data_IF_827990710699
#
_entry.id   IF_827990710699
#
_cell.length_a   1.000
_cell.length_b   1.000
_cell.length_c   1.000
_cell.angle_alpha   90.00
_cell.angle_beta   90.00
_cell.angle_gamma   90.00
#
_symmetry.space_group_name_H-M   'P 1'
#
loop_
_entity.id
_entity.type
_entity.pdbx_description
1 polymer ?
2 non-polymer ?
3 water ?
#
# COMPACT_ATOMS: atom_id res chain seq x y z
N UNK A 2 -12.93 -13.16 -11.66
CA UNK A 2 -11.82 -13.12 -10.67
C UNK A 2 -11.20 -11.75 -10.59
N UNK A 3 -10.04 -11.65 -9.96
CA UNK A 3 -9.35 -10.38 -9.82
C UNK A 3 -8.91 -9.88 -11.21
N UNK A 4 -8.68 -8.58 -11.32
CA UNK A 4 -8.25 -7.98 -12.57
C UNK A 4 -6.78 -8.33 -12.80
N UNK A 5 -6.01 -8.35 -11.72
CA UNK A 5 -4.58 -8.64 -11.79
C UNK A 5 -4.15 -9.73 -10.82
N UNK A 6 -4.61 -10.96 -11.04
CA UNK A 6 -4.21 -12.05 -10.14
C UNK A 6 -2.72 -12.31 -10.23
N UNK A 7 -2.09 -11.87 -11.32
CA UNK A 7 -0.66 -12.12 -11.49
C UNK A 7 0.23 -11.36 -10.50
N UNK A 8 -0.31 -10.34 -9.83
CA UNK A 8 0.49 -9.61 -8.86
C UNK A 8 0.26 -10.12 -7.44
N UNK A 9 -0.54 -11.18 -7.32
CA UNK A 9 -0.81 -11.78 -6.02
C UNK A 9 -0.31 -13.23 -6.03
N UNK A 10 0.62 -13.56 -5.13
CA UNK A 10 1.15 -14.92 -5.08
C UNK A 10 0.75 -15.63 -3.78
N UNK A 11 0.63 -16.94 -3.85
CA UNK A 11 0.24 -17.74 -2.70
C UNK A 11 1.46 -18.10 -1.86
N UNK A 12 1.21 -18.58 -0.64
CA UNK A 12 2.33 -18.98 0.20
C UNK A 12 3.04 -20.16 -0.46
N UNK A 13 2.27 -20.99 -1.17
CA UNK A 13 2.85 -22.14 -1.87
C UNK A 13 3.82 -21.65 -2.94
N UNK A 14 3.38 -20.67 -3.72
CA UNK A 14 4.19 -20.09 -4.79
C UNK A 14 5.51 -19.58 -4.23
N UNK A 15 5.43 -18.83 -3.13
CA UNK A 15 6.63 -18.28 -2.54
C UNK A 15 7.59 -19.38 -2.07
N UNK A 16 7.07 -20.40 -1.39
CA UNK A 16 7.95 -21.45 -0.91
C UNK A 16 8.63 -22.18 -2.06
N UNK A 17 7.98 -22.27 -3.21
CA UNK A 17 8.55 -22.96 -4.36
C UNK A 17 9.45 -22.05 -5.21
N UNK A 18 9.62 -20.81 -4.79
CA UNK A 18 10.48 -19.87 -5.53
C UNK A 18 11.57 -19.29 -4.63
N UNK A 19 11.79 -19.93 -3.48
CA UNK A 19 12.78 -19.47 -2.52
C UNK A 19 14.21 -19.48 -3.07
N UNK A 20 14.43 -20.23 -4.15
CA UNK A 20 15.75 -20.30 -4.75
C UNK A 20 15.76 -19.78 -6.19
N UNK A 21 14.67 -19.14 -6.60
CA UNK A 21 14.57 -18.60 -7.95
C UNK A 21 15.56 -17.44 -8.00
N UNK A 22 16.54 -17.48 -8.91
CA UNK A 22 17.52 -16.40 -9.00
C UNK A 22 16.94 -15.03 -9.36
N UNK A 23 15.74 -15.04 -9.94
CA UNK A 23 15.09 -13.79 -10.33
C UNK A 23 14.10 -13.29 -9.29
N UNK A 24 14.01 -13.97 -8.15
CA UNK A 24 13.06 -13.58 -7.09
C UNK A 24 13.75 -13.05 -5.84
N UNK A 25 13.24 -11.94 -5.32
CA UNK A 25 13.76 -11.34 -4.10
C UNK A 25 12.57 -11.07 -3.18
N UNK A 26 12.49 -11.82 -2.09
CA UNK A 26 11.40 -11.69 -1.12
C UNK A 26 11.79 -10.69 -0.05
N UNK A 27 10.87 -9.78 0.28
CA UNK A 27 11.11 -8.77 1.31
C UNK A 27 9.97 -8.74 2.33
N UNK A 28 10.31 -8.76 3.61
CA UNK A 28 9.32 -8.70 4.69
C UNK A 28 9.21 -7.23 5.08
N UNK A 29 8.00 -6.70 5.03
CA UNK A 29 7.76 -5.29 5.36
C UNK A 29 6.72 -5.23 6.46
N UNK A 30 7.17 -5.00 7.69
CA UNK A 30 6.28 -4.97 8.85
C UNK A 30 6.15 -3.61 9.52
N UNK A 31 5.02 -3.38 10.18
CA UNK A 31 4.83 -2.15 10.92
C UNK A 31 5.78 -2.27 12.12
N UNK A 32 5.94 -3.50 12.60
CA UNK A 32 6.84 -3.80 13.71
C UNK A 32 8.20 -4.10 13.11
N UNK A 33 9.09 -3.11 13.08
CA UNK A 33 10.41 -3.27 12.49
C UNK A 33 11.37 -4.22 13.20
N UNK A 34 10.90 -4.95 14.20
CA UNK A 34 11.77 -5.90 14.90
C UNK A 34 11.35 -7.35 14.69
N UNK A 35 10.15 -7.52 14.16
CA UNK A 35 9.59 -8.84 13.92
C UNK A 35 10.43 -9.74 13.01
N UNK A 36 10.97 -9.17 11.94
CA UNK A 36 11.80 -9.92 11.00
C UNK A 36 12.97 -10.63 11.70
N UNK A 37 13.60 -9.93 12.62
CA UNK A 37 14.74 -10.45 13.35
C UNK A 37 14.47 -11.77 14.07
N UNK A 38 13.24 -11.94 14.56
CA UNK A 38 12.87 -13.14 15.29
C UNK A 38 12.64 -14.36 14.41
N UNK A 39 12.49 -14.13 13.11
CA UNK A 39 12.26 -15.24 12.20
C UNK A 39 11.56 -14.73 10.95
N UNK A 40 11.97 -15.25 9.80
CA UNK A 40 11.39 -14.82 8.53
C UNK A 40 11.48 -15.93 7.48
N UNK A 41 10.90 -15.66 6.31
CA UNK A 41 10.93 -16.60 5.20
C UNK A 41 12.39 -16.73 4.75
N UNK A 42 12.85 -17.95 4.47
CA UNK A 42 14.23 -18.14 4.03
C UNK A 42 14.60 -17.30 2.80
N UNK A 43 15.73 -16.62 2.87
CA UNK A 43 16.16 -15.80 1.75
C UNK A 43 15.51 -14.43 1.72
N UNK A 44 14.56 -14.19 2.61
CA UNK A 44 13.87 -12.91 2.65
C UNK A 44 14.73 -11.83 3.31
N UNK A 45 14.55 -10.59 2.87
CA UNK A 45 15.28 -9.47 3.42
C UNK A 45 14.30 -8.51 4.09
N UNK A 46 14.82 -7.73 5.02
CA UNK A 46 14.01 -6.81 5.79
C UNK A 46 13.98 -5.38 5.27
N UNK A 47 12.79 -4.79 5.34
CA UNK A 47 12.59 -3.39 4.96
C UNK A 47 12.13 -2.72 6.25
N UNK A 48 12.82 -1.66 6.63
CA UNK A 48 12.49 -0.86 7.81
C UNK A 48 11.93 0.39 7.13
N UNK A 49 10.60 0.47 7.00
CA UNK A 49 9.96 1.56 6.28
C UNK A 49 10.44 3.00 6.48
N UNK A 50 10.41 3.51 7.71
CA UNK A 50 10.82 4.89 7.93
C UNK A 50 12.27 5.15 7.56
N UNK A 51 13.16 4.23 7.94
CA UNK A 51 14.57 4.37 7.65
C UNK A 51 14.91 4.14 6.18
N UNK A 52 14.26 3.17 5.54
CA UNK A 52 14.54 2.86 4.15
C UNK A 52 13.79 3.64 3.08
N UNK A 53 12.53 3.99 3.34
CA UNK A 53 11.72 4.70 2.36
C UNK A 53 11.53 6.20 2.57
N UNK A 54 11.68 6.66 3.80
CA UNK A 54 11.49 8.08 4.12
C UNK A 54 12.77 8.90 4.14
N UNK A 55 12.67 10.16 3.75
CA UNK A 55 13.83 11.05 3.80
C UNK A 55 14.08 11.16 5.30
N UNK A 56 15.33 11.32 5.71
CA UNK A 56 15.60 11.42 7.16
C UNK A 56 15.14 12.70 7.84
N UNK A 57 14.94 13.77 7.06
CA UNK A 57 14.54 15.05 7.64
C UNK A 57 13.19 15.62 7.21
N UNK A 58 12.90 15.60 5.92
CA UNK A 58 11.64 16.13 5.42
C UNK A 58 10.59 15.04 5.25
N UNK A 59 9.32 15.44 5.13
CA UNK A 59 8.26 14.46 4.93
C UNK A 59 8.11 14.17 3.45
N UNK A 60 8.90 13.20 2.99
CA UNK A 60 8.84 12.78 1.60
C UNK A 60 9.63 11.48 1.51
N UNK A 61 9.41 10.74 0.43
CA UNK A 61 10.10 9.48 0.24
C UNK A 61 11.50 9.74 -0.29
N UNK A 62 12.36 8.73 -0.20
CA UNK A 62 13.72 8.87 -0.69
C UNK A 62 13.67 9.15 -2.19
N UNK A 63 14.75 9.72 -2.72
CA UNK A 63 14.81 10.05 -4.14
C UNK A 63 14.93 8.81 -5.03
N UNK A 64 14.73 9.02 -6.34
CA UNK A 64 14.82 7.93 -7.30
C UNK A 64 16.22 7.35 -7.24
N UNK A 65 17.21 8.21 -7.07
CA UNK A 65 18.60 7.78 -6.99
C UNK A 65 18.81 6.91 -5.76
N UNK A 66 18.28 7.36 -4.62
CA UNK A 66 18.40 6.60 -3.38
C UNK A 66 17.67 5.27 -3.45
N UNK A 67 16.55 5.25 -4.16
CA UNK A 67 15.78 4.03 -4.31
C UNK A 67 16.63 3.00 -5.06
N UNK A 68 17.31 3.45 -6.11
CA UNK A 68 18.15 2.56 -6.91
C UNK A 68 19.30 1.96 -6.08
N UNK A 69 19.88 2.76 -5.19
CA UNK A 69 20.96 2.25 -4.35
C UNK A 69 20.43 1.22 -3.35
N UNK A 70 19.23 1.46 -2.85
CA UNK A 70 18.64 0.53 -1.91
C UNK A 70 18.45 -0.83 -2.60
N UNK A 72 19.97 -2.14 -5.23
CA UNK A 72 21.23 -2.84 -5.48
C UNK A 72 21.75 -3.51 -4.22
N UNK A 73 21.65 -2.82 -3.09
CA UNK A 73 22.12 -3.38 -1.83
C UNK A 73 21.30 -4.63 -1.48
N UNK A 74 20.03 -4.62 -1.87
CA UNK A 74 19.15 -5.74 -1.59
C UNK A 74 19.23 -6.84 -2.66
N UNK A 75 20.17 -6.68 -3.60
CA UNK A 75 20.34 -7.67 -4.65
C UNK A 75 19.19 -7.67 -5.64
N UNK A 76 18.54 -6.52 -5.77
CA UNK A 76 17.41 -6.35 -6.68
C UNK A 76 17.79 -5.57 -7.93
N UNK A 77 17.36 -6.08 -9.08
CA UNK A 77 17.61 -5.44 -10.38
C UNK A 77 16.27 -5.05 -11.00
N UNK A 78 16.30 -4.34 -12.12
CA UNK A 78 15.07 -3.90 -12.77
C UNK A 78 14.13 -5.02 -13.20
N UNK A 79 14.70 -6.16 -13.61
CA UNK A 79 13.88 -7.28 -14.05
C UNK A 79 13.61 -8.30 -12.95
N UNK A 80 13.95 -7.94 -11.71
CA UNK A 80 13.73 -8.84 -10.58
C UNK A 80 12.26 -8.95 -10.21
N UNK A 81 11.84 -10.15 -9.84
CA UNK A 81 10.45 -10.37 -9.40
C UNK A 81 10.52 -10.14 -7.89
N UNK A 82 10.04 -8.98 -7.44
CA UNK A 82 10.06 -8.65 -6.02
C UNK A 82 8.78 -9.15 -5.35
N UNK A 83 8.93 -9.89 -4.26
CA UNK A 83 7.76 -10.43 -3.54
C UNK A 83 7.71 -9.82 -2.15
N UNK A 84 6.56 -9.25 -1.81
CA UNK A 84 6.38 -8.58 -0.53
C UNK A 84 5.40 -9.28 0.41
N UNK A 85 5.71 -9.25 1.70
CA UNK A 85 4.82 -9.85 2.70
C UNK A 85 5.13 -9.21 4.04
N UNK A 86 4.16 -9.22 4.95
CA UNK A 86 4.39 -8.63 6.25
C UNK A 86 3.25 -8.95 7.21
N UNK A 87 3.30 -8.36 8.40
CA UNK A 87 2.26 -8.59 9.39
C UNK A 87 1.04 -7.72 9.08
N UNK A 88 0.05 -7.76 9.97
CA UNK A 88 -1.16 -6.95 9.83
C UNK A 88 -1.92 -7.08 8.51
N UNK A 89 -2.16 -8.31 8.05
CA UNK A 89 -2.89 -8.52 6.79
C UNK A 89 -2.21 -7.82 5.61
N UNK A 90 -0.87 -7.74 5.65
CA UNK A 90 -0.08 -7.11 4.60
C UNK A 90 -0.24 -5.60 4.51
N UNK A 91 -0.64 -4.98 5.60
CA UNK A 91 -0.84 -3.54 5.65
C UNK A 91 0.40 -2.80 5.12
N UNK A 92 1.55 -3.05 5.75
CA UNK A 92 2.79 -2.40 5.35
C UNK A 92 3.38 -2.96 4.06
N UNK A 93 3.12 -4.23 3.79
CA UNK A 93 3.63 -4.83 2.57
C UNK A 93 2.93 -4.17 1.37
N UNK A 94 1.66 -3.79 1.54
CA UNK A 94 0.92 -3.15 0.45
C UNK A 94 1.49 -1.77 0.22
N UNK A 95 1.96 -1.16 1.29
CA UNK A 95 2.57 0.15 1.26
C UNK A 95 3.85 0.04 0.43
N UNK A 96 4.64 -1.00 0.69
CA UNK A 96 5.87 -1.19 -0.08
C UNK A 96 5.50 -1.43 -1.54
N UNK A 97 4.40 -2.14 -1.78
CA UNK A 97 3.96 -2.42 -3.15
C UNK A 97 3.73 -1.07 -3.84
N UNK A 98 2.98 -0.19 -3.19
CA UNK A 98 2.69 1.13 -3.73
C UNK A 98 3.96 1.91 -4.01
N UNK A 99 4.91 1.87 -3.08
CA UNK A 99 6.15 2.62 -3.27
C UNK A 99 6.97 2.06 -4.42
N UNK A 100 7.01 0.74 -4.57
CA UNK A 100 7.75 0.14 -5.67
C UNK A 100 7.13 0.56 -7.00
N UNK A 101 5.80 0.61 -7.05
CA UNK A 101 5.12 1.02 -8.27
C UNK A 101 5.31 2.51 -8.50
N UNK A 102 5.45 3.28 -7.42
CA UNK A 102 5.67 4.71 -7.54
C UNK A 102 7.01 4.94 -8.23
N UNK A 103 7.92 3.98 -8.04
CA UNK A 103 9.24 4.03 -8.64
C UNK A 103 9.30 3.23 -9.95
N UNK A 104 8.13 2.80 -10.41
CA UNK A 104 8.00 2.08 -11.66
C UNK A 104 8.47 0.65 -11.76
N UNK A 105 8.65 -0.04 -10.63
CA UNK A 105 9.10 -1.44 -10.71
C UNK A 105 8.04 -2.29 -11.41
N UNK A 106 8.43 -2.90 -12.52
CA UNK A 106 7.51 -3.70 -13.32
C UNK A 106 6.94 -4.97 -12.70
N UNK A 107 7.76 -5.76 -12.03
CA UNK A 107 7.27 -6.99 -11.44
C UNK A 107 7.34 -7.02 -9.92
N UNK A 108 6.24 -6.61 -9.29
CA UNK A 108 6.13 -6.62 -7.84
C UNK A 108 4.90 -7.46 -7.51
N UNK A 109 5.02 -8.34 -6.52
CA UNK A 109 3.90 -9.18 -6.15
C UNK A 109 3.72 -9.21 -4.64
N UNK A 110 2.49 -9.44 -4.20
CA UNK A 110 2.15 -9.48 -2.79
C UNK A 110 1.73 -10.90 -2.40
N UNK A 112 -0.43 -13.37 -0.74
CA UNK A 112 -1.75 -13.41 -0.14
C UNK A 112 -1.69 -14.08 1.23
N UNK A 113 -2.20 -13.40 2.25
CA UNK A 113 -2.20 -13.95 3.60
C UNK A 113 -1.12 -13.35 4.46
N UNK A 114 -0.05 -12.88 3.83
CA UNK A 114 1.05 -12.26 4.56
C UNK A 114 1.80 -13.17 5.50
N UNK A 115 2.55 -12.57 6.40
CA UNK A 115 3.34 -13.32 7.38
C UNK A 115 2.40 -14.21 8.20
N UNK A 116 1.23 -13.68 8.49
CA UNK A 116 0.22 -14.41 9.28
C UNK A 116 -0.05 -15.81 8.76
N UNK A 117 -0.38 -15.90 7.48
CA UNK A 117 -0.70 -17.19 6.87
C UNK A 117 0.50 -18.13 6.80
N UNK A 118 1.67 -17.59 6.47
CA UNK A 118 2.89 -18.39 6.36
C UNK A 118 3.21 -19.04 7.70
N UNK A 119 3.09 -18.26 8.77
CA UNK A 119 3.36 -18.75 10.11
C UNK A 119 2.30 -19.75 10.56
N UNK A 120 1.04 -19.44 10.28
CA UNK A 120 -0.07 -20.30 10.64
C UNK A 120 0.08 -21.69 10.01
N UNK A 121 0.55 -21.72 8.76
CA UNK A 121 0.75 -22.97 8.04
C UNK A 121 2.00 -23.74 8.48
N UNK A 122 2.90 -23.08 9.19
CA UNK A 122 4.10 -23.75 9.66
C UNK A 122 5.17 -23.94 8.60
N UNK A 123 5.21 -23.05 7.62
CA UNK A 123 6.20 -23.11 6.56
C UNK A 123 7.57 -22.65 7.10
N UNK A 124 8.66 -22.95 6.39
CA UNK A 124 10.02 -22.58 6.79
C UNK A 124 10.26 -21.17 7.34
N UNK A 125 10.92 -21.09 8.49
CA UNK A 125 11.26 -19.81 9.09
C UNK A 125 12.71 -19.92 9.54
N UNK A 126 13.43 -18.80 9.48
CA UNK A 126 14.83 -18.79 9.86
C UNK A 126 15.24 -17.40 10.31
N UNK A 127 16.25 -17.33 11.17
CA UNK A 127 16.76 -16.04 11.64
C UNK A 127 18.00 -15.68 10.83
N UNK A 128 18.37 -16.58 9.92
CA UNK A 128 19.53 -16.36 9.08
C UNK A 128 19.18 -15.32 8.02
N UNK A 129 20.04 -14.34 7.86
CA UNK A 129 19.83 -13.27 6.90
C UNK A 129 20.70 -13.52 5.68
N UNK A 130 20.13 -13.37 4.48
CA UNK A 130 20.81 -13.57 3.20
C UNK A 130 21.98 -12.62 2.97
N UNK A 131 22.77 -12.94 1.95
CA UNK A 131 23.93 -12.15 1.54
C UNK A 131 24.00 -12.26 0.02
N UNK A 132 23.13 -11.52 -0.66
CA UNK A 132 23.07 -11.55 -2.11
C UNK A 132 24.08 -10.64 -2.78
N UNK A 133 24.47 -10.97 -4.02
CA UNK A 133 25.43 -10.11 -4.73
C UNK A 133 24.67 -8.85 -5.11
N UNK A 134 25.37 -7.71 -5.23
CA UNK A 134 24.72 -6.45 -5.59
C UNK A 134 23.86 -6.57 -6.83
N UNK A 135 22.72 -5.88 -6.83
CA UNK A 135 21.86 -5.93 -7.99
C UNK A 135 22.28 -4.80 -8.92
N UNK A 136 21.66 -4.75 -10.09
CA UNK A 136 21.92 -3.71 -11.07
C UNK A 136 20.57 -3.02 -11.27
N UNK A 137 20.40 -1.86 -10.66
CA UNK A 137 19.15 -1.14 -10.75
C UNK A 137 19.33 0.27 -11.33
N UNK A 138 18.78 0.47 -12.52
CA UNK A 138 18.86 1.76 -13.19
C UNK A 138 17.96 2.75 -12.47
N UNK A 139 18.35 4.02 -12.44
CA UNK A 139 17.56 5.05 -11.77
C UNK A 139 16.15 5.14 -12.34
N UNK A 140 15.13 4.92 -11.49
CA UNK A 140 13.73 4.97 -11.90
C UNK A 140 13.17 6.38 -12.09
N UNK A 141 11.97 6.43 -12.66
CA UNK A 141 11.25 7.68 -12.91
C UNK A 141 9.93 7.56 -12.16
N UNK A 142 9.72 8.41 -11.16
CA UNK A 142 8.49 8.39 -10.35
C UNK A 142 7.21 8.51 -11.18
N UNK A 143 6.24 7.65 -10.87
CA UNK A 143 4.96 7.63 -11.54
C UNK A 143 3.95 8.44 -10.73
N UNK A 144 3.80 9.71 -11.08
CA UNK A 144 2.90 10.61 -10.37
C UNK A 144 1.42 10.30 -10.50
N UNK A 145 1.05 9.42 -11.43
CA UNK A 145 -0.35 9.09 -11.63
C UNK A 145 -0.95 8.28 -10.47
N UNK A 146 -0.11 7.84 -9.53
CA UNK A 146 -0.63 7.08 -8.40
C UNK A 146 -0.39 7.77 -7.05
N UNK A 147 0.00 9.05 -7.08
CA UNK A 147 0.22 9.80 -5.85
C UNK A 147 -0.54 11.13 -5.92
N UNK A 148 -1.30 11.42 -4.87
CA UNK A 148 -2.06 12.65 -4.81
C UNK A 148 -1.47 13.60 -3.77
N UNK A 149 -1.50 14.90 -4.08
CA UNK A 149 -0.98 15.93 -3.19
C UNK A 149 -2.06 16.90 -2.72
N UNK A 150 -1.82 17.58 -1.61
CA UNK A 150 -2.79 18.51 -1.06
C UNK A 150 -3.37 19.49 -2.10
N UNK A 151 -2.52 19.99 -2.99
CA UNK A 151 -2.98 20.93 -4.01
C UNK A 151 -3.77 20.29 -5.15
N UNK A 152 -4.09 19.00 -5.01
CA UNK A 152 -4.88 18.29 -6.02
C UNK A 152 -6.27 18.01 -5.46
N UNK A 153 -6.39 18.08 -4.15
CA UNK A 153 -7.66 17.80 -3.48
C UNK A 153 -8.83 18.74 -3.81
N UNK A 154 -8.60 20.04 -3.79
CA UNK A 154 -9.67 20.98 -4.09
C UNK A 154 -10.31 20.69 -5.44
N UNK A 155 -9.49 20.50 -6.47
CA UNK A 155 -10.03 20.20 -7.78
C UNK A 155 -10.64 18.81 -7.79
N UNK A 156 -10.17 17.94 -6.89
CA UNK A 156 -10.72 16.59 -6.83
C UNK A 156 -12.08 16.62 -6.16
N UNK A 157 -12.20 17.45 -5.13
CA UNK A 157 -13.46 17.58 -4.39
C UNK A 157 -14.58 17.94 -5.37
N UNK A 158 -14.25 18.80 -6.33
CA UNK A 158 -15.23 19.22 -7.34
C UNK A 158 -15.54 18.05 -8.27
N UNK A 159 -14.50 17.30 -8.63
CA UNK A 159 -14.67 16.15 -9.51
C UNK A 159 -15.60 15.14 -8.87
N UNK A 160 -15.51 15.02 -7.54
CA UNK A 160 -16.33 14.10 -6.78
C UNK A 160 -17.80 14.49 -6.90
N UNK A 161 -18.06 15.80 -6.92
CA UNK A 161 -19.43 16.31 -7.03
C UNK A 161 -20.01 16.14 -8.44
N UNK A 162 -19.16 16.30 -9.45
CA UNK A 162 -19.61 16.16 -10.83
C UNK A 162 -19.75 14.70 -11.23
N UNK A 163 -19.40 13.81 -10.30
CA UNK A 163 -19.49 12.38 -10.56
C UNK A 163 -18.36 11.88 -11.44
N UNK A 164 -17.25 12.62 -11.42
CA UNK A 164 -16.08 12.26 -12.22
C UNK A 164 -14.97 11.69 -11.35
N UNK A 165 -15.13 11.83 -10.04
CA UNK A 165 -14.13 11.32 -9.12
C UNK A 165 -14.74 10.81 -7.82
N UNK A 166 -13.91 10.18 -6.99
CA UNK A 166 -14.38 9.64 -5.71
C UNK A 166 -13.25 9.70 -4.68
N UNK A 167 -13.63 9.74 -3.41
CA UNK A 167 -12.67 9.79 -2.30
C UNK A 167 -12.95 8.62 -1.36
N UNK A 168 -11.93 7.82 -1.10
CA UNK A 168 -12.06 6.67 -0.23
C UNK A 168 -11.27 6.88 1.05
N UNK A 169 -12.00 7.00 2.16
CA UNK A 169 -11.43 7.21 3.48
C UNK A 169 -11.41 5.81 4.12
N UNK A 170 -10.21 5.29 4.36
CA UNK A 170 -10.04 3.95 4.91
C UNK A 170 -9.94 3.87 6.43
N UNK A 171 -10.11 5.00 7.11
CA UNK A 171 -10.00 5.03 8.56
C UNK A 171 -11.25 4.47 9.25
N UNK A 172 -11.25 4.47 10.57
CA UNK A 172 -12.41 3.96 11.32
C UNK A 172 -13.58 4.92 11.13
N UNK A 173 -14.81 4.41 11.26
CA UNK A 173 -15.99 5.26 11.10
C UNK A 173 -15.97 6.46 12.03
N UNK A 174 -15.44 6.26 13.25
CA UNK A 174 -15.35 7.35 14.23
C UNK A 174 -14.51 8.50 13.68
N UNK A 175 -13.32 8.17 13.17
CA UNK A 175 -12.45 9.19 12.62
C UNK A 175 -13.12 9.83 11.42
N UNK A 176 -13.75 9.01 10.59
CA UNK A 176 -14.43 9.47 9.40
C UNK A 176 -15.50 10.51 9.72
N UNK A 177 -16.31 10.22 10.73
CA UNK A 177 -17.39 11.13 11.12
C UNK A 177 -16.95 12.39 11.87
N UNK A 178 -15.70 12.43 12.31
CA UNK A 178 -15.24 13.61 13.02
C UNK A 178 -15.27 13.44 14.52
N UNK A 179 -15.32 12.18 14.95
CA UNK A 179 -15.33 11.84 16.37
C UNK A 179 -13.91 11.39 16.70
N UNK A 180 -13.10 11.27 15.65
CA UNK A 180 -11.70 10.85 15.71
C UNK A 180 -11.24 10.47 17.11
N UNK A 189 0.23 10.57 14.96
CA UNK A 189 -0.53 10.76 13.72
C UNK A 189 -1.81 11.55 14.02
N UNK A 190 -1.67 12.54 14.88
CA UNK A 190 -2.81 13.37 15.25
C UNK A 190 -3.01 14.59 14.38
N UNK A 191 -4.14 15.27 14.57
CA UNK A 191 -4.48 16.46 13.82
C UNK A 191 -5.35 17.38 14.67
N UNK A 192 -5.28 18.68 14.39
CA UNK A 192 -6.07 19.67 15.12
C UNK A 192 -7.55 19.71 14.73
N UNK A 193 -7.90 19.00 13.66
CA UNK A 193 -9.29 18.96 13.20
C UNK A 193 -9.74 17.55 12.93
N UNK A 194 -11.02 17.29 13.11
CA UNK A 194 -11.59 15.97 12.88
C UNK A 194 -12.70 15.99 11.83
N UNK A 195 -12.82 14.88 11.11
CA UNK A 195 -13.84 14.77 10.08
C UNK A 195 -13.23 14.09 8.87
N UNK A 196 -13.77 14.36 7.68
CA UNK A 196 -13.23 13.75 6.48
C UNK A 196 -13.20 14.77 5.35
N UNK A 197 -12.52 14.42 4.26
CA UNK A 197 -12.45 15.32 3.12
C UNK A 197 -13.83 15.30 2.47
N UNK A 198 -14.46 16.48 2.29
CA UNK A 198 -15.79 16.56 1.70
C UNK A 198 -15.98 15.68 0.46
N UNK A 199 -17.05 14.89 0.49
CA UNK A 199 -17.36 14.00 -0.61
C UNK A 199 -16.86 12.58 -0.40
N UNK A 200 -15.96 12.39 0.54
CA UNK A 200 -15.40 11.07 0.80
C UNK A 200 -16.40 10.05 1.32
N UNK A 201 -16.17 8.78 0.97
CA UNK A 201 -16.98 7.66 1.42
C UNK A 201 -16.07 6.84 2.31
N UNK A 202 -16.63 6.22 3.33
CA UNK A 202 -15.85 5.43 4.27
C UNK A 202 -15.90 3.93 4.04
N UNK A 203 -14.74 3.34 3.78
CA UNK A 203 -14.60 1.90 3.60
C UNK A 203 -13.38 1.47 4.41
N UNK A 204 -13.58 1.14 5.70
CA UNK A 204 -12.45 0.71 6.55
C UNK A 204 -11.65 -0.35 5.80
N UNK A 205 -10.34 -0.16 5.74
CA UNK A 205 -9.48 -1.07 4.98
C UNK A 205 -9.59 -2.56 5.26
N UNK A 206 -9.73 -2.93 6.52
CA UNK A 206 -9.82 -4.33 6.91
C UNK A 206 -11.01 -5.07 6.32
N UNK A 207 -12.00 -4.34 5.80
CA UNK A 207 -13.16 -4.98 5.21
C UNK A 207 -12.79 -5.77 3.96
N UNK A 208 -11.60 -5.52 3.43
CA UNK A 208 -11.15 -6.21 2.22
C UNK A 208 -10.50 -7.57 2.49
N UNK A 209 -10.28 -7.90 3.77
CA UNK A 209 -9.64 -9.17 4.10
C UNK A 209 -10.44 -10.11 5.00
N UNK A 210 -10.08 -11.39 4.91
CA UNK A 210 -10.72 -12.43 5.71
C UNK A 210 -9.97 -12.56 7.03
N UNK A 211 -10.56 -13.26 8.01
CA UNK A 211 -9.91 -13.43 9.31
C UNK A 211 -8.50 -14.03 9.24
N UNK A 212 -8.25 -14.87 8.23
CA UNK A 212 -6.95 -15.50 8.10
C UNK A 212 -5.90 -14.65 7.38
N UNK A 213 -6.28 -13.41 7.06
CA UNK A 213 -5.34 -12.51 6.42
C UNK A 213 -5.39 -12.42 4.90
N UNK A 214 -6.11 -13.32 4.26
CA UNK A 214 -6.20 -13.32 2.80
C UNK A 214 -7.23 -12.31 2.29
N UNK A 215 -7.10 -11.93 1.03
CA UNK A 215 -8.03 -10.99 0.42
C UNK A 215 -9.37 -11.67 0.12
N UNK A 216 -10.45 -10.89 0.16
CA UNK A 216 -11.76 -11.43 -0.15
C UNK A 216 -11.84 -11.60 -1.67
N UNK A 217 -12.90 -12.25 -2.15
CA UNK A 217 -13.04 -12.46 -3.59
C UNK A 217 -13.29 -11.16 -4.33
N UNK A 218 -13.04 -11.18 -5.64
CA UNK A 218 -13.26 -9.99 -6.44
C UNK A 218 -14.70 -9.51 -6.26
N UNK A 219 -15.62 -10.47 -6.17
CA UNK A 219 -17.04 -10.16 -6.01
C UNK A 219 -17.33 -9.48 -4.67
N UNK A 220 -16.76 -10.03 -3.60
CA UNK A 220 -16.96 -9.47 -2.27
C UNK A 220 -16.32 -8.09 -2.19
N UNK A 221 -15.20 -7.92 -2.88
CA UNK A 221 -14.50 -6.64 -2.87
C UNK A 221 -15.30 -5.59 -3.64
N UNK A 222 -15.82 -5.97 -4.80
CA UNK A 222 -16.61 -5.02 -5.59
C UNK A 222 -17.78 -4.51 -4.74
N UNK A 223 -18.37 -5.39 -3.95
CA UNK A 223 -19.50 -5.04 -3.09
C UNK A 223 -19.18 -3.99 -2.03
N UNK A 224 -17.90 -3.78 -1.75
CA UNK A 224 -17.50 -2.79 -0.76
C UNK A 224 -17.50 -1.38 -1.36
N UNK A 225 -17.24 -1.29 -2.65
CA UNK A 225 -17.12 -0.01 -3.31
C UNK A 225 -18.21 0.41 -4.29
N UNK A 226 -18.59 -0.49 -5.20
CA UNK A 226 -19.59 -0.16 -6.20
C UNK A 226 -20.89 0.42 -5.62
N UNK A 227 -21.48 -0.22 -4.60
CA UNK A 227 -22.72 0.29 -4.02
C UNK A 227 -22.61 1.71 -3.43
N UNK A 228 -21.39 2.16 -3.19
CA UNK A 228 -21.18 3.49 -2.63
C UNK A 228 -20.78 4.53 -3.68
N UNK A 229 -20.87 4.16 -4.95
CA UNK A 229 -20.52 5.10 -6.01
C UNK A 229 -19.05 5.10 -6.38
N UNK A 230 -18.26 4.24 -5.74
CA UNK A 230 -16.83 4.14 -6.00
C UNK A 230 -16.68 3.19 -7.19
N UNK A 231 -16.75 3.74 -8.40
CA UNK A 231 -16.66 2.93 -9.61
C UNK A 231 -15.43 3.21 -10.48
N UNK A 232 -15.07 2.22 -11.30
CA UNK A 232 -13.89 2.30 -12.17
C UNK A 232 -13.83 3.49 -13.11
N UNK A 233 -14.98 4.01 -13.52
CA UNK A 233 -15.02 5.14 -14.45
C UNK A 233 -14.60 6.45 -13.81
N UNK A 234 -14.42 6.47 -12.51
CA UNK A 234 -14.04 7.70 -11.82
C UNK A 234 -12.58 7.72 -11.36
N UNK A 235 -12.04 8.93 -11.22
CA UNK A 235 -10.69 9.07 -10.72
C UNK A 235 -10.82 8.93 -9.22
N UNK A 236 -10.09 7.97 -8.65
CA UNK A 236 -10.15 7.69 -7.23
C UNK A 236 -8.94 8.21 -6.45
N UNK A 237 -9.19 8.72 -5.25
CA UNK A 237 -8.15 9.19 -4.36
C UNK A 237 -8.42 8.49 -3.04
N UNK A 238 -7.43 7.75 -2.54
CA UNK A 238 -7.57 7.01 -1.29
C UNK A 238 -6.69 7.65 -0.22
N UNK A 239 -7.18 7.70 1.02
CA UNK A 239 -6.40 8.29 2.09
C UNK A 239 -6.73 7.71 3.46
N UNK A 241 -4.42 8.29 7.47
CA UNK A 241 -3.73 9.25 8.32
C UNK A 241 -2.36 9.49 7.67
N UNK A 242 -1.77 8.42 7.16
CA UNK A 242 -0.47 8.45 6.48
C UNK A 242 -0.54 7.45 5.31
N UNK A 243 0.28 7.65 4.28
CA UNK A 243 0.29 6.79 3.10
C UNK A 243 0.41 5.31 3.44
N UNK A 244 1.25 5.03 4.43
CA UNK A 244 1.51 3.67 4.87
C UNK A 244 0.24 2.87 5.19
N UNK A 245 -0.84 3.58 5.54
CA UNK A 245 -2.07 2.88 5.89
C UNK A 245 -3.19 2.86 4.84
N UNK A 246 -3.07 3.67 3.79
CA UNK A 246 -4.07 3.73 2.74
C UNK A 246 -3.63 2.98 1.48
N UNK A 247 -2.39 2.51 1.49
CA UNK A 247 -1.84 1.79 0.35
C UNK A 247 -2.53 0.46 0.12
N UNK A 248 -2.98 -0.18 1.20
CA UNK A 248 -3.65 -1.47 1.12
C UNK A 248 -4.92 -1.37 0.28
N UNK A 249 -5.75 -0.36 0.55
CA UNK A 249 -6.99 -0.20 -0.21
C UNK A 249 -6.69 0.27 -1.63
N UNK A 250 -5.63 1.06 -1.79
CA UNK A 250 -5.22 1.53 -3.11
C UNK A 250 -4.94 0.27 -3.95
N UNK A 251 -4.20 -0.65 -3.37
CA UNK A 251 -3.84 -1.91 -4.03
C UNK A 251 -5.08 -2.70 -4.42
N UNK A 252 -6.02 -2.81 -3.49
CA UNK A 252 -7.25 -3.54 -3.73
C UNK A 252 -8.00 -2.98 -4.95
N UNK A 253 -8.15 -1.65 -4.99
CA UNK A 253 -8.87 -1.02 -6.07
C UNK A 253 -8.17 -1.11 -7.42
N UNK A 254 -6.90 -0.70 -7.46
CA UNK A 254 -6.19 -0.72 -8.73
C UNK A 254 -5.82 -2.08 -9.27
N UNK A 255 -5.30 -2.95 -8.42
CA UNK A 255 -4.87 -4.26 -8.89
C UNK A 255 -5.86 -5.39 -8.76
N UNK A 256 -6.51 -5.53 -7.61
CA UNK A 256 -7.46 -6.62 -7.48
C UNK A 256 -8.76 -6.34 -8.24
N UNK A 257 -9.18 -5.07 -8.29
CA UNK A 257 -10.42 -4.72 -8.98
C UNK A 257 -10.25 -4.02 -10.32
N UNK A 258 -9.01 -3.71 -10.67
CA UNK A 258 -8.74 -3.08 -11.96
C UNK A 258 -9.18 -1.65 -12.21
N UNK A 259 -9.27 -0.83 -11.16
CA UNK A 259 -9.63 0.57 -11.36
C UNK A 259 -8.41 1.22 -12.01
N UNK A 260 -8.60 1.81 -13.20
CA UNK A 260 -7.49 2.44 -13.92
C UNK A 260 -6.87 3.70 -13.30
N UNK A 261 -7.70 4.50 -12.64
CA UNK A 261 -7.21 5.75 -12.04
C UNK A 261 -7.40 5.80 -10.54
N UNK A 262 -6.34 5.42 -9.81
CA UNK A 262 -6.38 5.41 -8.35
C UNK A 262 -5.10 6.02 -7.80
N UNK A 263 -5.24 7.04 -6.95
CA UNK A 263 -4.07 7.68 -6.36
C UNK A 263 -4.09 7.51 -4.84
N UNK A 264 -2.89 7.50 -4.26
CA UNK A 264 -2.77 7.38 -2.81
C UNK A 264 -2.34 8.75 -2.32
N UNK A 265 -3.17 9.36 -1.47
CA UNK A 265 -2.82 10.66 -0.91
C UNK A 265 -1.97 10.40 0.33
N UNK A 266 -0.65 10.39 0.15
CA UNK A 266 0.25 10.10 1.26
C UNK A 266 0.15 11.10 2.40
N UNK A 267 -0.12 12.37 2.08
CA UNK A 267 -0.24 13.37 3.12
C UNK A 267 -1.31 12.92 4.09
N UNK A 268 -2.42 12.46 3.51
CA UNK A 268 -3.55 11.95 4.28
C UNK A 268 -4.04 12.90 5.38
N UNK A 269 -4.69 12.36 6.40
CA UNK A 269 -5.25 13.20 7.45
C UNK A 269 -4.24 13.92 8.32
N UNK A 270 -3.07 13.32 8.55
CA UNK A 270 -2.07 14.00 9.37
C UNK A 270 -1.70 15.33 8.72
N UNK A 271 -1.88 15.44 7.41
CA UNK A 271 -1.60 16.69 6.73
C UNK A 271 -2.88 17.51 6.60
N UNK A 272 -3.91 16.91 6.01
CA UNK A 272 -5.19 17.60 5.82
C UNK A 272 -5.82 18.12 7.12
N UNK A 273 -5.86 17.28 8.16
CA UNK A 273 -6.45 17.68 9.42
C UNK A 273 -5.66 18.72 10.18
N UNK A 274 -4.52 19.13 9.64
CA UNK A 274 -3.66 20.12 10.28
C UNK A 274 -3.45 21.34 9.39
N UNK A 275 -3.94 21.25 8.15
CA UNK A 275 -3.80 22.35 7.20
C UNK A 275 -4.70 23.53 7.56
N UNK A 276 -4.21 24.74 7.34
CA UNK A 276 -4.99 25.93 7.62
C UNK A 276 -5.97 26.21 6.48
N UNK A 277 -7.21 26.51 6.83
CA UNK A 277 -8.23 26.86 5.85
C UNK A 277 -8.63 25.92 4.75
N UNK A 278 -8.68 24.62 5.03
CA UNK A 278 -9.10 23.66 4.03
C UNK A 278 -10.47 23.10 4.37
N UNK A 279 -11.27 22.75 3.35
CA UNK A 279 -12.61 22.22 3.61
C UNK A 279 -12.60 20.89 4.35
N UNK A 280 -13.52 20.76 5.30
CA UNK A 280 -13.65 19.56 6.10
C UNK A 280 -15.13 19.26 6.35
N UNK A 281 -15.50 17.99 6.19
CA UNK A 281 -16.88 17.59 6.40
C UNK A 281 -16.96 16.64 7.58
N UNK A 282 -18.02 16.78 8.37
CA UNK A 282 -18.22 15.91 9.52
C UNK A 282 -19.50 15.12 9.32
N UNK A 283 -19.70 14.10 10.14
CA UNK A 283 -20.90 13.29 10.02
C UNK A 283 -20.77 12.24 8.93
N UNK A 284 -21.90 11.88 8.33
CA UNK A 284 -21.93 10.86 7.29
C UNK A 284 -22.09 11.44 5.89
N UNK A 285 -21.62 10.70 4.90
CA UNK A 285 -21.73 11.08 3.50
C UNK A 285 -21.65 9.84 2.62
#
# INVERSE_FOLDING_TARGET
XGYAHPEVLVSTDWVQEHLEDPKVRVLEVDEDILLYDTGHIPGAQKIDWQRDFWDPVVRDFISEEEFAKLXERLGISNDTTVVLYGDKNNWWAAYAFWFFKYNGHKDVRLXNGGRQKWVEEGRPLTTEVPSYPPGRYEVPYRDESIRAYRDDVLEHIIKVKEGKGALVDVRSPQEYRGELTHXPDYPQEGALRAGHIPGAKNIPWAKAVNPDGTFKSAEELRALYEPLGITKDKDIVVYXRIAERSSHSWFVLKYLLGYPHVKNYDGSWTEWGNLVGVPIAKGEE
#
